data_IF_137986106324
#
_entry.id   IF_137986106324
#
_cell.length_a   1.000
_cell.length_b   1.000
_cell.length_c   1.000
_cell.angle_alpha   90.00
_cell.angle_beta   90.00
_cell.angle_gamma   90.00
#
_symmetry.space_group_name_H-M   'P 1'
#
loop_
_entity.id
_entity.type
_entity.pdbx_description
1 polymer ?
#
# COMPACT_ATOMS: atom_id res chain seq x y z
N UNK A 1 -16.83 -13.38 -20.43
CA UNK A 1 -15.25 -14.13 -20.76
C UNK A 1 -15.02 -14.47 -19.36
N UNK A 2 -15.54 -14.36 -17.68
CA UNK A 2 -14.77 -14.91 -16.58
C UNK A 2 -13.84 -13.85 -16.19
N UNK A 3 -13.37 -12.87 -16.82
CA UNK A 3 -11.97 -11.94 -16.45
C UNK A 3 -12.79 -11.38 -15.11
N UNK A 4 -11.56 -11.29 -13.70
CA UNK A 4 -11.35 -10.13 -12.62
C UNK A 4 -11.39 -9.23 -13.10
N UNK A 5 -12.20 -8.70 -13.30
CA UNK A 5 -11.82 -6.90 -13.15
C UNK A 5 -11.33 -6.38 -12.19
N UNK A 6 -10.14 -6.08 -12.69
CA UNK A 6 -8.89 -5.38 -11.67
C UNK A 6 -9.54 -4.24 -10.50
N UNK A 7 -10.03 -2.98 -11.60
CA UNK A 7 -10.69 -1.73 -10.48
C UNK A 7 -11.57 -2.47 -9.26
N UNK A 8 -12.85 -3.43 -9.54
CA UNK A 8 -13.38 -3.99 -8.71
C UNK A 8 -12.63 -4.77 -7.27
N UNK A 9 -11.46 -5.50 -8.14
CA UNK A 9 -10.85 -6.55 -7.38
C UNK A 9 -9.91 -5.51 -6.43
N UNK A 10 -9.25 -4.34 -6.84
CA UNK A 10 -8.75 -3.65 -5.87
C UNK A 10 -9.51 -2.65 -4.94
N UNK A 11 -10.64 -2.58 -5.08
CA UNK A 11 -11.63 -1.66 -3.80
C UNK A 11 -12.01 -2.77 -3.15
N UNK A 12 -12.21 -4.34 -3.57
CA UNK A 12 -12.41 -5.88 -2.67
C UNK A 12 -11.13 -5.75 -1.56
N UNK A 13 -9.53 -5.41 -2.12
CA UNK A 13 -8.57 -5.40 -1.43
C UNK A 13 -8.76 -4.21 -0.24
N UNK A 14 -9.02 -3.34 -1.01
CA UNK A 14 -9.80 -2.42 0.09
C UNK A 14 -10.61 -1.93 1.25
N UNK A 15 -11.33 -2.99 1.06
CA UNK A 15 -12.38 -3.56 1.77
C UNK A 15 -11.62 -4.41 3.08
N UNK A 16 -11.32 -5.45 2.65
CA UNK A 16 -10.29 -6.35 3.39
C UNK A 16 -9.66 -5.66 4.78
N UNK A 17 -8.77 -4.57 3.75
CA UNK A 17 -7.87 -3.71 4.71
C UNK A 17 -8.69 -2.54 5.95
N UNK A 18 -9.80 -1.89 5.45
CA UNK A 18 -10.93 -1.68 6.41
C UNK A 18 -11.49 -2.55 7.05
N UNK A 19 -11.78 -3.75 7.11
CA UNK A 19 -12.36 -4.55 8.11
C UNK A 19 -11.01 -4.97 9.20
N UNK A 20 -9.79 -4.45 8.86
CA UNK A 20 -8.35 -5.05 9.78
C UNK A 20 -7.97 -6.34 9.34
N UNK A 21 -8.62 -6.94 8.45
CA UNK A 21 -7.86 -8.41 7.08
C UNK A 21 -6.89 -7.97 6.44
N UNK A 22 -5.93 -7.34 7.32
CA UNK A 22 -4.46 -7.39 6.27
C UNK A 22 -3.98 -8.16 5.83
N UNK A 23 -4.12 -9.75 6.36
CA UNK A 23 -3.61 -10.55 5.47
C UNK A 23 -4.35 -10.56 3.92
N UNK A 24 -5.71 -10.47 3.84
CA UNK A 24 -6.01 -10.66 2.56
C UNK A 24 -6.50 -9.87 2.04
N UNK A 25 -6.12 -8.92 2.55
CA UNK A 25 -5.79 -7.33 1.55
C UNK A 25 -4.57 -7.84 1.18
N UNK A 26 -3.24 -7.99 1.58
CA UNK A 26 -2.16 -8.20 1.17
C UNK A 26 -2.21 -9.47 -0.48
N UNK A 27 -2.42 -10.55 0.13
CA UNK A 27 -2.59 -11.63 -0.71
C UNK A 27 -3.39 -10.97 -2.38
N UNK A 28 -4.26 -10.34 -1.85
CA UNK A 28 -5.06 -9.67 -2.81
C UNK A 28 -4.50 -8.40 -3.63
N UNK A 29 -3.46 -7.79 -3.04
CA UNK A 29 -2.83 -6.77 -3.73
C UNK A 29 -1.72 -7.99 -4.52
N UNK A 30 -1.02 -9.01 -4.42
CA UNK A 30 0.19 -9.94 -4.38
C UNK A 30 -0.56 -10.29 -5.89
N UNK A 31 -1.80 -10.76 -5.90
CA UNK A 31 -2.56 -11.26 -6.88
C UNK A 31 -3.21 -10.49 -7.94
N UNK A 32 -2.78 -9.21 -7.86
CA UNK A 32 -3.23 -8.00 -8.52
C UNK A 32 -2.14 -7.53 -9.13
N UNK A 33 -1.02 -7.54 -8.97
CA UNK A 33 0.20 -6.88 -8.97
C UNK A 33 1.18 -7.39 -10.35
N UNK A 34 0.90 -6.70 -11.31
CA UNK A 34 1.39 -7.04 -12.42
C UNK A 34 2.88 -7.78 -12.72
N UNK A 35 3.77 -7.15 -11.23
CA UNK A 35 5.25 -7.62 -11.30
C UNK A 35 5.11 -9.29 -10.75
N UNK A 36 4.60 -9.50 -10.49
CA UNK A 36 4.41 -10.84 -10.05
C UNK A 36 3.85 -11.50 -10.74
N UNK A 37 3.15 -11.30 -12.01
CA UNK A 37 2.70 -12.24 -13.16
C UNK A 37 3.87 -12.21 -14.54
N UNK A 38 5.06 -11.52 -14.33
CA UNK A 38 5.81 -11.59 -14.97
C UNK A 38 7.19 -11.92 -14.49
N UNK A 39 7.21 -12.50 -13.36
CA UNK A 39 8.64 -12.97 -12.57
C UNK A 39 9.35 -13.81 -13.19
N UNK A 40 8.51 -14.61 -14.18
CA UNK A 40 9.62 -15.75 -14.96
C UNK A 40 8.96 -15.76 -16.16
N UNK A 41 9.67 -16.47 -17.62
CA UNK A 41 9.37 -16.29 -18.57
C UNK A 41 8.09 -17.46 -18.95
N UNK A 42 8.03 -18.42 -18.22
CA UNK A 42 6.61 -18.81 -18.34
C UNK A 42 5.40 -18.06 -18.15
N UNK A 43 5.58 -17.38 -16.85
CA UNK A 43 4.74 -16.23 -16.29
C UNK A 43 4.07 -15.51 -17.00
N UNK A 44 5.22 -14.73 -17.62
CA UNK A 44 5.43 -13.49 -18.54
C UNK A 44 4.84 -13.81 -19.71
N UNK A 45 4.60 -15.35 -20.42
CA UNK A 45 4.29 -15.77 -21.29
C UNK A 45 2.71 -16.02 -21.67
N UNK A 46 2.33 -16.40 -20.47
CA UNK A 46 0.75 -16.05 -20.03
C UNK A 46 0.50 -14.80 -19.44
N UNK A 47 0.56 -14.01 -18.87
CA UNK A 47 0.37 -12.65 -18.64
C UNK A 47 0.21 -12.04 -20.09
N UNK A 48 1.18 -11.96 -20.80
CA UNK A 48 0.76 -10.87 -22.09
C UNK A 48 1.01 -9.62 -22.08
N UNK A 49 1.26 -9.08 -20.59
CA UNK A 49 0.85 -7.58 -20.42
C UNK A 49 2.61 -7.54 -20.43
N UNK A 50 2.62 -6.06 -20.19
CA UNK A 50 3.69 -5.12 -19.98
C UNK A 50 3.96 -5.47 -17.80
N UNK A 51 4.72 -5.46 -17.34
CA UNK A 51 4.67 -5.59 -15.64
C UNK A 51 4.90 -4.55 -15.08
N UNK A 52 4.80 -3.25 -15.74
CA UNK A 52 4.34 -2.23 -15.24
C UNK A 52 3.44 -1.30 -14.85
N UNK A 53 2.05 -1.95 -16.41
CA UNK A 53 0.88 -1.50 -15.70
C UNK A 53 -0.26 -2.14 -15.51
N UNK A 54 -1.12 -1.54 -15.16
CA UNK A 54 -2.50 -2.27 -14.53
C UNK A 54 -3.34 -2.65 -16.07
N UNK A 55 -3.79 -3.74 -15.84
CA UNK A 55 -5.15 -4.31 -16.63
C UNK A 55 -6.03 -3.93 -16.55
N UNK A 56 -7.22 -3.93 -16.82
CA UNK A 56 -8.69 -3.90 -17.08
C UNK A 56 -9.23 -5.67 -16.26
N UNK A 57 -8.88 -6.14 -17.14
CA UNK A 57 -9.05 -7.26 -15.98
C UNK A 57 -8.11 -8.66 -16.50
N UNK A 58 -7.93 -10.07 -15.86
CA UNK A 58 -7.16 -11.17 -16.21
C UNK A 58 -8.26 -12.35 -16.32
N UNK A 59 -8.11 -12.80 -17.47
CA UNK A 59 -9.23 -14.04 -17.93
C UNK A 59 -8.82 -15.05 -16.86
N UNK A 60 -9.97 -15.62 -16.87
CA UNK A 60 -10.61 -17.23 -16.28
C UNK A 60 -10.62 -18.07 -16.69
N UNK A 61 -11.26 -17.82 -17.85
CA UNK A 61 -11.58 -18.93 -19.43
C UNK A 61 -10.65 -19.18 -20.09
N UNK A 62 -10.38 -21.00 -20.16
CA UNK A 62 -9.81 -21.24 -21.34
C UNK A 62 -10.34 -21.01 -22.77
N UNK A 63 -8.97 -20.46 -23.74
CA UNK A 63 -7.67 -21.18 -23.28
C UNK A 63 -6.92 -19.90 -23.07
N UNK A 64 -7.99 -18.40 -22.50
CA UNK A 64 -7.17 -17.58 -21.81
C UNK A 64 -6.81 -17.06 -20.18
N UNK A 65 -6.91 -18.35 -19.62
CA UNK A 65 -6.76 -18.26 -18.30
C UNK A 65 -5.35 -17.50 -17.91
N UNK A 66 -5.23 -16.38 -17.37
CA UNK A 66 -4.28 -15.91 -17.12
C UNK A 66 -3.26 -14.73 -17.78
N UNK A 67 -3.87 -14.64 -18.68
CA UNK A 67 -3.48 -13.76 -19.55
C UNK A 67 -4.70 -12.23 -19.35
N UNK A 68 -3.97 -11.04 -19.00
CA UNK A 68 -4.12 -9.57 -18.73
C UNK A 68 -4.98 -9.54 -20.30
N UNK A 69 -6.09 -8.48 -19.98
CA UNK A 69 -6.95 -8.01 -21.19
C UNK A 69 -6.07 -6.99 -21.60
N UNK A 70 -7.39 -6.06 -21.72
CA UNK A 70 -6.63 -4.52 -21.88
C UNK A 70 -5.75 -3.44 -21.04
N UNK A 71 -4.50 -3.20 -21.45
CA UNK A 71 -3.57 -2.89 -20.67
C UNK A 71 -3.38 -0.90 -20.81
N UNK A 72 -2.90 -0.74 -19.98
CA UNK A 72 -2.10 0.75 -19.54
C UNK A 72 -3.87 1.18 -19.15
N UNK A 73 -4.48 0.34 -18.17
CA UNK A 73 -5.81 0.81 -17.38
C UNK A 73 -5.83 1.84 -16.54
N UNK A 74 -5.69 2.92 -17.10
CA UNK A 74 -5.29 3.97 -16.11
C UNK A 74 -5.82 4.71 -14.48
N UNK A 75 -7.33 4.34 -14.95
CA UNK A 75 -8.95 4.11 -13.29
C UNK A 75 -8.01 3.00 -12.60
N UNK A 76 -7.32 1.74 -12.99
CA UNK A 76 -7.44 1.11 -11.88
C UNK A 76 -5.84 1.41 -11.83
N UNK A 77 -5.07 1.79 -13.11
CA UNK A 77 -3.79 2.41 -12.05
C UNK A 77 -3.90 3.17 -11.07
N UNK A 78 -4.41 4.29 -10.75
CA UNK A 78 -4.82 5.04 -9.86
C UNK A 78 -5.05 4.52 -8.59
N UNK A 79 -6.34 3.47 -8.36
CA UNK A 79 -6.74 2.51 -7.42
C UNK A 79 -5.75 1.55 -7.12
N UNK A 80 -4.48 1.18 -7.73
CA UNK A 80 -3.64 0.36 -7.13
C UNK A 80 -2.55 1.41 -6.14
N UNK A 81 -2.70 2.29 -7.26
CA UNK A 81 -1.73 3.16 -6.17
C UNK A 81 -2.19 3.98 -5.17
N UNK A 82 -3.51 4.16 -5.21
CA UNK A 82 -3.77 4.55 -3.18
C UNK A 82 -4.27 3.15 -2.89
N UNK A 83 -4.25 1.89 -3.10
CA UNK A 83 -4.43 0.91 -2.27
C UNK A 83 -3.01 0.77 -1.63
N UNK A 84 -1.46 0.87 -2.26
CA UNK A 84 -0.82 0.64 -1.82
C UNK A 84 0.25 1.52 -0.78
N UNK A 85 -0.63 2.83 -1.69
CA UNK A 85 0.40 4.17 -0.71
C UNK A 85 -1.30 4.36 0.41
N UNK A 86 -2.16 4.95 0.40
CA UNK A 86 -2.82 5.42 1.19
C UNK A 86 -3.55 3.92 1.78
N UNK A 87 -3.93 2.63 1.95
CA UNK A 87 -4.48 1.88 2.39
C UNK A 87 -3.79 0.45 2.55
N UNK A 88 -2.66 0.26 2.24
CA UNK A 88 -2.01 -0.67 2.65
C UNK A 88 -0.30 -0.29 3.64
N UNK A 89 0.34 0.83 3.25
CA UNK A 89 1.15 1.89 3.95
C UNK A 89 0.56 2.94 5.12
N UNK A 90 -0.46 2.86 4.87
CA UNK A 90 -1.61 3.71 5.19
C UNK A 90 -1.23 5.35 5.96
N UNK A 91 -0.52 5.96 3.93
CA UNK A 91 -0.06 7.32 4.49
C UNK A 91 -1.49 8.22 3.99
N UNK A 92 -1.63 8.94 5.28
CA UNK A 92 -2.96 9.75 4.88
C UNK A 92 -2.33 11.13 5.32
N UNK A 93 -2.62 12.04 4.37
CA UNK A 93 -2.77 12.80 4.35
C UNK A 93 -3.81 13.94 4.70
N UNK A 94 -3.78 15.43 5.33
CA UNK A 94 -4.56 16.02 5.85
C UNK A 94 -4.28 17.60 5.53
N UNK A 95 -5.06 18.55 5.95
CA UNK A 95 -4.33 19.77 5.37
C UNK A 95 -3.03 20.80 5.69
N UNK A 96 -3.24 19.94 7.48
CA UNK A 96 -2.01 20.76 7.94
C UNK A 96 -1.02 19.44 8.64
N UNK A 97 -1.60 18.35 8.24
CA UNK A 97 -0.13 17.10 9.22
C UNK A 97 -0.74 15.82 8.02
N UNK A 98 0.45 15.18 8.37
CA UNK A 98 0.31 13.53 7.78
C UNK A 98 0.24 12.76 8.88
N UNK A 99 -0.30 11.25 8.59
CA UNK A 99 -0.82 10.76 9.65
C UNK A 99 -0.15 8.99 8.87
N UNK A 100 0.42 8.16 9.78
CA UNK A 100 0.76 7.19 9.21
C UNK A 100 0.00 5.80 10.02
N UNK A 101 -0.71 5.02 9.31
CA UNK A 101 -1.55 4.20 10.25
C UNK A 101 -1.50 2.51 9.24
N UNK A 102 -0.33 2.44 8.94
CA UNK A 102 0.01 1.02 7.77
C UNK A 102 -0.83 -0.15 8.63
N UNK A 103 -1.67 -1.00 7.39
CA UNK A 103 -2.30 -2.16 7.28
C UNK A 103 -1.15 -3.19 6.85
N UNK A 104 -0.15 -3.59 7.91
CA UNK A 104 1.39 -4.61 7.02
C UNK A 104 0.60 -5.82 7.32
N UNK A 105 0.99 -6.93 6.60
CA UNK A 105 0.88 -8.05 7.25
C UNK A 105 1.56 -8.79 8.43
N UNK A 106 1.08 -9.76 9.02
CA UNK A 106 1.61 -10.45 10.19
C UNK A 106 2.98 -10.96 9.91
N UNK A 107 3.56 -11.20 8.75
CA UNK A 107 5.53 -11.37 8.37
C UNK A 107 5.54 -10.75 6.66
N UNK A 108 6.97 -10.41 6.85
CA UNK A 108 6.94 -10.47 5.53
C UNK A 108 7.20 -9.06 5.68
N UNK A 109 7.13 -7.62 6.02
CA UNK A 109 7.02 -6.09 5.44
C UNK A 109 7.07 -5.60 7.20
N UNK A 110 7.80 -5.67 7.65
CA UNK A 110 8.38 -4.87 9.25
C UNK A 110 8.72 -3.82 8.92
N UNK A 111 9.56 -2.85 8.22
CA UNK A 111 9.86 -1.31 7.86
C UNK A 111 9.49 -1.26 6.25
N UNK A 112 9.55 0.30 6.40
CA UNK A 112 9.22 0.86 5.33
C UNK A 112 10.62 2.38 5.31
N UNK A 113 10.20 2.91 4.27
CA UNK A 113 10.75 4.68 3.92
C UNK A 113 9.97 5.02 3.22
N UNK A 114 9.51 6.38 3.20
CA UNK A 114 8.71 7.39 2.55
C UNK A 114 9.05 8.58 2.17
N UNK A 115 9.75 8.99 1.40
CA UNK A 115 10.05 10.21 1.19
C UNK A 115 8.67 11.19 0.93
N UNK A 116 8.13 12.36 1.27
CA UNK A 116 7.31 12.84 0.71
C UNK A 116 7.49 14.83 0.78
N UNK A 117 7.15 15.62 0.04
CA UNK A 117 7.60 16.46 -0.32
C UNK A 117 6.54 17.53 -0.30
N UNK A 118 6.16 18.39 0.80
CA UNK A 118 5.17 19.45 1.15
C UNK A 118 5.76 20.18 0.76
N UNK A 119 5.41 21.12 -0.53
CA UNK A 119 6.11 22.62 -0.81
C UNK A 119 6.94 22.64 -1.01
N UNK A 120 8.24 23.60 -0.42
CA UNK A 120 9.63 23.30 -0.38
C UNK A 120 9.72 22.63 0.69
N UNK A 121 9.32 22.02 1.33
CA UNK A 121 9.93 20.99 2.47
C UNK A 121 10.02 19.47 2.05
N UNK A 122 10.81 18.11 2.57
CA UNK A 122 10.91 17.38 2.45
C UNK A 122 10.92 16.90 3.51
N UNK A 123 9.75 15.72 3.74
CA UNK A 123 9.92 14.72 4.90
C UNK A 123 10.53 13.06 4.74
N UNK A 124 11.67 13.03 5.69
CA UNK A 124 12.08 11.69 5.35
C UNK A 124 11.49 10.35 6.12
N UNK A 125 10.59 9.98 5.80
CA UNK A 125 9.01 9.44 7.05
C UNK A 125 10.48 7.69 7.26
N UNK A 126 10.79 7.13 8.34
CA UNK A 126 11.08 5.76 8.10
C UNK A 126 9.85 4.69 9.39
N UNK A 127 9.23 3.73 8.96
CA UNK A 127 8.06 3.20 9.34
C UNK A 127 9.04 1.75 10.07
N UNK A 128 8.93 1.37 11.39
CA UNK A 128 8.92 0.21 11.69
C UNK A 128 8.06 -0.45 12.58
N UNK A 129 7.75 -1.73 12.66
CA UNK A 129 7.08 -2.36 13.46
C UNK A 129 7.52 -2.13 14.82
N UNK A 130 6.45 -2.04 15.49
CA UNK A 130 6.92 -1.92 16.98
C UNK A 130 7.65 -3.57 17.84
N UNK A 131 7.72 -3.35 18.54
CA UNK A 131 8.43 -4.75 19.82
C UNK A 131 6.68 -4.98 20.21
N UNK A 132 6.92 -6.23 20.46
CA UNK A 132 5.62 -7.00 20.56
C UNK A 132 4.81 -6.17 21.88
N UNK A 133 3.51 -5.56 22.05
CA UNK A 133 3.13 -4.61 23.69
C UNK A 133 3.52 -3.56 23.87
N UNK A 134 4.36 -2.89 22.69
CA UNK A 134 4.87 -1.61 23.08
C UNK A 134 3.22 -0.78 22.01
N UNK A 135 3.40 0.64 22.94
CA UNK A 135 2.61 1.35 21.88
C UNK A 135 3.23 1.85 20.93
N UNK A 136 2.25 2.38 19.93
CA UNK A 136 2.68 3.50 18.30
C UNK A 136 3.22 4.67 19.29
N UNK A 137 4.11 5.10 18.13
CA UNK A 137 5.33 6.40 18.85
C UNK A 137 5.23 7.35 17.55
N UNK A 138 5.28 8.65 16.97
CA UNK A 138 5.66 9.16 16.40
C UNK A 138 6.96 10.17 17.03
N UNK A 139 7.80 10.29 16.17
CA UNK A 139 9.01 11.27 16.55
C UNK A 139 9.15 12.12 15.32
N UNK A 140 8.99 13.36 15.27
CA UNK A 140 9.72 14.37 14.07
C UNK A 140 10.51 15.27 15.11
N UNK A 141 11.91 15.13 14.28
CA UNK A 141 13.16 15.91 14.18
C UNK A 141 13.22 15.71 15.60
N UNK A 142 13.33 14.48 16.09
CA UNK A 142 13.35 13.93 17.83
C UNK A 142 12.56 14.58 18.63
N UNK A 143 11.27 15.01 18.25
CA UNK A 143 10.15 15.38 19.12
C UNK A 143 9.30 14.30 19.13
N UNK A 144 8.72 13.93 20.35
CA UNK A 144 7.58 12.81 20.10
C UNK A 144 6.31 13.70 19.91
N UNK A 145 5.49 12.94 19.32
CA UNK A 145 4.22 13.61 18.76
C UNK A 145 3.20 12.54 19.48
N UNK A 146 2.89 13.46 20.47
CA UNK A 146 1.45 11.97 21.16
C UNK A 146 0.15 12.06 20.71
N UNK A 147 -0.43 12.44 19.81
CA UNK A 147 -1.18 12.28 18.83
C UNK A 147 -1.34 11.91 17.61
N UNK A 148 0.39 11.20 17.41
CA UNK A 148 0.44 10.52 16.19
C UNK A 148 0.22 11.51 14.89
N UNK A 149 0.51 12.78 14.95
CA UNK A 149 0.31 13.76 14.07
C UNK A 149 1.45 14.17 13.19
N UNK A 150 2.07 14.16 12.27
CA UNK A 150 3.39 14.92 11.46
C UNK A 150 2.91 16.14 11.03
N UNK A 151 3.14 17.17 12.09
CA UNK A 151 2.73 18.87 11.39
C UNK A 151 3.42 18.65 10.01
N UNK A 152 2.81 19.50 8.89
CA UNK A 152 3.04 19.53 7.74
C UNK A 152 4.02 21.16 7.68
N UNK A 153 5.16 22.15 7.76
CA UNK A 153 5.49 23.04 7.60
C UNK A 153 6.22 23.08 6.12
N UNK A 154 6.05 24.64 5.40
CA UNK A 154 6.41 24.90 4.51
C UNK A 154 7.66 26.23 4.63
N UNK A 155 8.60 25.12 5.34
CA UNK A 155 9.52 26.36 5.87
C UNK A 155 11.13 26.21 5.13
N UNK A 156 10.74 25.00 3.55
CA UNK A 156 12.01 24.66 3.09
C UNK A 156 13.38 23.48 3.29
N UNK A 157 13.16 23.04 4.97
CA UNK A 157 13.99 21.93 5.27
C UNK A 157 13.75 20.79 5.05
N UNK A 158 14.64 19.71 5.33
CA UNK A 158 14.09 18.38 5.46
C UNK A 158 13.89 17.70 6.96
N UNK A 159 13.07 17.51 6.65
CA UNK A 159 12.27 16.74 8.03
C UNK A 159 12.69 15.43 8.31
N UNK A 160 13.27 14.90 9.23
CA UNK A 160 13.23 13.44 9.77
C UNK A 160 11.63 13.06 10.60
N UNK A 161 10.95 11.91 10.04
CA UNK A 161 10.34 11.55 10.93
C UNK A 161 10.18 9.53 11.21
N UNK A 162 10.23 9.07 12.36
CA UNK A 162 10.18 7.90 12.71
C UNK A 162 8.85 7.48 13.13
N UNK A 163 8.21 6.87 12.66
CA UNK A 163 6.93 5.75 13.14
C UNK A 163 6.83 4.54 13.57
N UNK A 164 6.94 4.35 15.05
CA UNK A 164 6.71 2.92 15.85
C UNK A 164 5.58 2.46 15.56
N UNK A 165 5.03 1.46 14.62
CA UNK A 165 3.56 0.78 14.38
C UNK A 165 3.60 -0.38 15.22
N UNK A 166 2.62 -0.45 15.73
CA UNK A 166 2.08 -1.61 16.08
C UNK A 166 0.34 -2.25 15.57
N UNK A 167 0.24 -3.34 15.29
CA UNK A 167 -0.98 -3.90 14.72
C UNK A 167 -2.29 -3.74 15.62
N UNK A 168 -3.40 -3.51 15.32
CA UNK A 168 -4.65 -3.05 16.68
C UNK A 168 -4.70 -4.68 17.12
N UNK A 169 -5.50 -4.68 18.06
CA UNK A 169 -5.51 -6.19 18.94
C UNK A 169 -6.56 -6.85 18.05
N UNK A 170 -5.98 -7.83 17.92
CA UNK A 170 -7.23 -9.05 17.25
C UNK A 170 -8.45 -8.36 17.83
N UNK A 171 -9.61 -8.38 16.66
CA UNK A 171 -10.65 -8.31 17.49
C UNK A 171 -10.76 -9.87 18.16
N UNK A 172 -11.56 -9.64 19.20
CA UNK A 172 -11.82 -10.96 19.60
C UNK A 172 -13.17 -11.87 19.09
N UNK A 173 -12.34 -13.08 19.10
CA UNK A 173 -13.27 -14.33 18.61
C UNK A 173 -14.51 -14.68 19.66
#
# INVERSE_FOLDING_TARGET
NGGQYTHAAIWTAMAFAELGDAETAWQLFDLLNPVNHSLTPATAARYRVEPYVMTADIYSVAPHTGRGGWSWYTGAAGWMYRLAVETLLGFERHPDHLRINPRLPSIGLDHFRLTYRFRSATYHIEVRRAPAGAPPEVIVDGIPQADGRMPLLDDGRDHTATVAWSPPPSPGV
#
